data_IF_517005763494
#
_entry.id   IF_517005763494
#
_cell.length_a   1.000
_cell.length_b   1.000
_cell.length_c   1.000
_cell.angle_alpha   90.00
_cell.angle_beta   90.00
_cell.angle_gamma   90.00
#
_symmetry.space_group_name_H-M   'P 1'
#
loop_
_entity.id
_entity.type
_entity.pdbx_description
1 polymer ?
#
# COMPACT_ATOMS: atom_id res chain seq x y z
N UNK A 1 -2.39 -6.04 25.56
CA UNK A 1 -2.64 -5.28 25.03
C UNK A 1 -2.24 -5.65 23.63
N UNK A 2 -3.46 -5.77 22.84
CA UNK A 2 -2.90 -6.09 21.02
C UNK A 2 -1.61 -5.30 20.48
N UNK A 3 -0.83 -5.92 19.64
CA UNK A 3 0.60 -5.23 19.26
C UNK A 3 0.04 -4.55 17.97
N UNK A 4 -1.05 -4.79 17.82
CA UNK A 4 -1.59 -3.65 16.17
C UNK A 4 -2.40 -2.72 16.95
N UNK A 5 -3.10 -2.43 18.12
CA UNK A 5 -3.58 -1.34 18.73
C UNK A 5 -2.41 -0.38 19.40
N UNK A 6 -0.83 -0.50 19.83
CA UNK A 6 0.14 -0.38 20.16
C UNK A 6 0.56 0.32 18.78
N UNK A 7 0.98 -0.36 17.99
CA UNK A 7 0.98 0.33 16.29
C UNK A 7 0.15 1.26 15.96
N UNK A 8 -1.07 1.30 15.84
CA UNK A 8 -2.09 2.06 15.50
C UNK A 8 -1.53 3.67 16.20
N UNK A 9 -1.83 3.34 17.46
CA UNK A 9 -1.46 4.79 18.28
C UNK A 9 -0.19 4.80 18.02
N UNK A 10 0.63 4.58 17.85
CA UNK A 10 2.27 5.14 17.59
C UNK A 10 1.84 5.85 15.88
N UNK A 11 1.20 5.26 14.78
CA UNK A 11 1.10 5.28 13.93
C UNK A 11 0.21 6.77 13.89
N UNK A 12 -0.79 7.03 14.50
CA UNK A 12 -1.81 8.07 14.76
C UNK A 12 -1.10 9.42 15.31
N UNK A 13 0.01 9.26 16.51
CA UNK A 13 1.06 10.08 16.86
C UNK A 13 1.60 11.09 16.01
N UNK A 14 2.65 9.86 14.63
CA UNK A 14 3.13 10.69 14.24
C UNK A 14 2.32 11.45 12.84
N UNK A 15 1.56 10.45 12.44
CA UNK A 15 0.10 11.39 11.70
C UNK A 15 -0.09 12.78 12.24
N UNK A 16 -0.74 12.73 13.61
CA UNK A 16 -1.17 13.97 14.03
C UNK A 16 -0.15 15.24 13.98
N UNK A 17 1.36 14.80 14.12
CA UNK A 17 2.46 15.41 14.09
C UNK A 17 2.91 16.47 13.13
N UNK A 18 2.36 15.54 11.85
CA UNK A 18 3.11 15.36 10.70
C UNK A 18 1.78 16.54 10.12
N UNK A 19 0.22 16.30 9.99
CA UNK A 19 -0.91 17.05 10.43
C UNK A 19 -0.87 18.71 10.39
N UNK A 20 0.04 18.50 12.17
CA UNK A 20 0.43 19.54 12.71
C UNK A 20 0.91 20.44 12.47
N UNK A 21 2.08 20.08 11.52
CA UNK A 21 3.14 20.56 11.06
C UNK A 21 2.28 21.43 9.48
N UNK A 22 2.09 20.48 9.13
CA UNK A 22 1.33 20.86 7.47
C UNK A 22 0.19 22.07 7.84
N UNK A 23 -0.56 21.97 8.60
CA UNK A 23 -1.68 22.85 8.75
C UNK A 23 -0.96 24.14 9.55
N UNK A 24 0.03 24.06 10.36
CA UNK A 24 0.41 25.07 10.75
C UNK A 24 1.09 26.14 10.19
N UNK A 25 1.78 25.83 9.30
CA UNK A 25 2.52 26.18 8.15
C UNK A 25 1.65 26.44 7.44
N UNK A 26 0.61 26.17 6.53
CA UNK A 26 -0.23 26.72 6.18
C UNK A 26 -0.97 27.88 6.24
N UNK A 27 -1.24 27.49 7.75
CA UNK A 27 -2.30 28.90 8.40
C UNK A 27 -1.09 29.96 8.59
N UNK A 28 0.19 29.88 8.79
CA UNK A 28 0.99 30.85 9.25
C UNK A 28 1.76 31.41 7.80
N UNK A 29 1.76 30.93 6.46
CA UNK A 29 1.91 31.53 5.03
C UNK A 29 0.79 32.09 4.32
N UNK A 30 -0.64 31.66 5.27
CA UNK A 30 -1.69 32.17 4.28
C UNK A 30 -1.96 33.59 4.32
N UNK A 31 -1.75 34.52 4.91
CA UNK A 31 -1.58 36.07 4.95
C UNK A 31 -0.98 36.23 3.80
N UNK A 32 0.92 35.89 3.53
CA UNK A 32 1.73 36.22 2.54
C UNK A 32 0.71 35.56 1.36
N UNK A 33 0.22 34.54 1.00
CA UNK A 33 -0.35 34.25 -0.06
C UNK A 33 -1.31 35.01 -0.54
N UNK A 34 -2.23 35.43 0.26
CA UNK A 34 -3.08 36.46 0.12
C UNK A 34 -2.47 37.73 -0.51
N UNK A 35 -1.37 38.32 -0.07
CA UNK A 35 -0.86 38.84 -0.68
C UNK A 35 -0.22 38.84 -1.52
N UNK A 36 0.22 37.53 -2.23
CA UNK A 36 1.29 36.70 -3.38
C UNK A 36 0.26 37.24 -4.64
N UNK A 37 -0.96 37.26 -4.64
CA UNK A 37 -1.83 36.68 -5.53
C UNK A 37 -1.39 37.32 -6.98
N UNK A 38 -1.41 38.41 -6.93
CA UNK A 38 -0.75 39.51 -8.21
C UNK A 38 0.35 38.41 -9.07
N UNK A 39 1.68 38.45 -8.01
CA UNK A 39 2.47 37.18 -8.24
C UNK A 39 2.20 36.32 -9.10
N UNK A 40 1.16 35.31 -8.39
CA UNK A 40 0.71 33.99 -8.23
C UNK A 40 0.04 34.01 -9.67
N UNK A 41 -0.79 34.80 -10.13
CA UNK A 41 -1.54 34.87 -11.91
C UNK A 41 -0.35 35.04 -12.87
N UNK A 42 0.83 35.21 -12.44
CA UNK A 42 1.74 35.63 -13.71
C UNK A 42 2.68 33.48 -13.49
N UNK A 43 2.29 33.24 -12.85
CA UNK A 43 2.93 31.92 -12.88
C UNK A 43 2.32 31.04 -13.94
N UNK A 44 3.08 29.95 -14.35
CA UNK A 44 2.86 28.80 -15.28
C UNK A 44 1.31 28.12 -14.17
N UNK A 45 0.16 28.07 -15.31
CA UNK A 45 -0.87 27.20 -13.90
C UNK A 45 -0.32 25.96 -14.09
N UNK A 46 0.48 25.48 -15.00
CA UNK A 46 0.77 23.47 -15.02
C UNK A 46 1.65 23.32 -13.75
N UNK A 47 2.01 24.36 -12.90
CA UNK A 47 2.75 24.24 -11.65
C UNK A 47 1.26 23.77 -10.49
N UNK A 48 0.34 23.77 -10.34
CA UNK A 48 -0.97 23.95 -10.08
C UNK A 48 -2.42 22.89 -10.81
N UNK A 49 -1.92 22.46 -11.33
CA UNK A 49 -2.63 21.78 -12.33
C UNK A 49 -3.79 22.16 -13.47
N UNK A 50 -3.49 23.46 -13.28
CA UNK A 50 -4.92 23.80 -14.12
C UNK A 50 -4.38 24.56 -15.93
N UNK A 51 -4.97 24.90 -16.83
CA UNK A 51 -4.83 24.93 -18.12
C UNK A 51 -4.90 26.05 -18.42
N UNK A 52 -4.64 26.93 -18.96
CA UNK A 52 -4.85 28.50 -19.48
C UNK A 52 -4.59 29.49 -18.60
N UNK A 53 -4.68 30.84 -18.68
CA UNK A 53 -3.81 31.83 -18.45
C UNK A 53 -5.07 31.74 -16.99
N UNK A 54 -4.61 31.92 -15.87
CA UNK A 54 -5.38 32.80 -14.73
C UNK A 54 -5.22 34.14 -14.19
N UNK A 55 -6.48 34.62 -14.03
CA UNK A 55 -6.28 35.82 -13.54
C UNK A 55 -6.23 36.08 -11.82
N UNK A 56 -5.81 37.18 -11.31
CA UNK A 56 -5.56 37.36 -9.99
C UNK A 56 -7.38 37.24 -9.86
N UNK A 57 -8.21 37.49 -9.90
CA UNK A 57 -9.33 37.05 -9.46
C UNK A 57 -9.96 35.13 -9.51
N UNK A 58 -9.41 34.77 -10.60
CA UNK A 58 -9.56 33.22 -10.42
C UNK A 58 -8.74 32.52 -9.15
N UNK A 59 -7.01 33.43 -8.79
CA UNK A 59 -6.20 32.98 -7.69
C UNK A 59 -7.03 33.06 -6.67
N UNK A 60 -7.80 33.50 -6.54
CA UNK A 60 -8.70 33.78 -5.38
C UNK A 60 -9.93 33.23 -5.13
N UNK A 61 -10.16 32.44 -5.73
CA UNK A 61 -11.41 31.81 -6.28
C UNK A 61 -10.91 30.48 -5.68
N UNK A 62 -9.84 30.10 -6.10
CA UNK A 62 -9.30 28.98 -6.29
C UNK A 62 -8.08 28.81 -5.03
N UNK A 63 -7.83 30.06 -3.96
CA UNK A 63 -7.74 29.88 -2.92
C UNK A 63 -8.55 29.62 -1.92
N UNK A 64 -10.19 30.35 -2.19
CA UNK A 64 -10.56 29.98 -1.33
C UNK A 64 -11.37 28.32 -1.76
N UNK A 65 -11.70 27.84 -2.53
CA UNK A 65 -11.68 26.33 -2.90
C UNK A 65 -11.28 25.49 -2.17
N UNK A 66 -9.92 25.71 -2.43
CA UNK A 66 -8.76 24.94 -2.14
C UNK A 66 -8.60 24.73 0.02
N UNK A 67 -8.88 26.05 0.63
CA UNK A 67 -8.66 26.27 1.90
C UNK A 67 -10.27 25.84 2.50
N UNK A 68 -11.29 25.60 1.73
CA UNK A 68 -12.82 24.93 2.06
C UNK A 68 -12.57 23.49 2.57
N UNK A 69 -11.54 23.42 0.91
CA UNK A 69 -11.67 21.54 0.72
C UNK A 69 -10.55 21.21 2.10
N UNK A 70 -9.02 21.73 2.33
CA UNK A 70 -8.62 21.19 2.90
C UNK A 70 -8.90 20.99 4.88
N UNK A 71 -10.24 22.84 4.86
CA UNK A 71 -10.78 22.64 6.36
C UNK A 71 -11.61 21.75 6.39
N UNK A 72 -12.39 21.04 5.22
CA UNK A 72 -13.61 19.68 5.46
C UNK A 72 -12.18 18.31 5.49
N UNK A 73 -11.26 18.60 4.75
CA UNK A 73 -10.52 16.72 4.94
C UNK A 73 -10.20 16.91 6.53
N UNK A 74 -10.03 18.01 7.13
CA UNK A 74 -8.83 18.11 8.60
C UNK A 74 -10.34 17.55 9.74
N UNK A 75 -11.74 18.46 9.31
CA UNK A 75 -12.79 17.53 10.17
C UNK A 75 -12.99 16.27 9.89
N UNK A 76 -12.66 15.43 9.29
CA UNK A 76 -12.81 14.03 9.22
C UNK A 76 -11.97 13.20 10.31
N UNK A 77 -11.01 13.86 10.60
CA UNK A 77 -10.62 13.90 12.09
C UNK A 77 -11.03 13.30 13.23
N UNK A 78 -12.11 14.89 13.27
CA UNK A 78 -12.72 14.92 14.74
C UNK A 78 -14.37 14.51 14.59
N UNK A 79 -14.99 14.41 12.96
CA UNK A 79 -15.98 14.43 13.26
C UNK A 79 -16.38 12.78 12.83
N UNK A 80 -17.41 12.03 13.67
CA UNK A 80 -17.48 10.94 13.52
C UNK A 80 -18.98 10.58 12.92
N UNK A 81 -19.06 10.40 11.72
CA UNK A 81 -20.42 10.21 11.23
C UNK A 81 -20.42 9.35 9.88
N UNK A 82 -21.70 8.57 9.90
CA UNK A 82 -22.04 7.66 8.93
C UNK A 82 -22.48 8.27 7.83
N UNK A 83 -21.48 9.17 7.15
CA UNK A 83 -22.71 9.78 6.38
C UNK A 83 -22.00 9.38 4.65
N UNK A 84 -20.19 9.01 5.01
CA UNK A 84 -19.36 8.46 4.15
C UNK A 84 -18.36 7.96 4.64
N UNK A 85 -17.76 7.06 3.92
CA UNK A 85 -16.24 6.43 4.23
C UNK A 85 -15.61 7.48 5.05
N UNK A 86 -15.09 8.40 4.32
CA UNK A 86 -14.01 9.48 5.04
C UNK A 86 -14.64 10.10 6.87
N UNK A 87 -15.68 9.55 7.24
CA UNK A 87 -16.51 9.91 8.56
C UNK A 87 -16.80 8.59 9.27
N UNK A 88 -16.93 7.45 8.85
CA UNK A 88 -17.15 6.28 9.18
C UNK A 88 -15.78 5.75 10.19
N UNK A 89 -16.00 5.96 11.60
CA UNK A 89 -15.18 5.27 11.99
C UNK A 89 -15.13 3.71 12.41
N UNK A 90 -15.94 2.71 12.18
CA UNK A 90 -15.55 1.87 11.80
C UNK A 90 -14.84 1.23 10.93
N UNK A 91 -14.74 1.77 9.60
CA UNK A 91 -14.18 2.08 8.30
C UNK A 91 -12.75 2.10 8.76
N UNK A 92 -12.44 2.95 9.67
CA UNK A 92 -11.37 4.23 9.62
C UNK A 92 -10.15 3.80 11.10
N UNK A 93 -10.73 2.52 11.00
CA UNK A 93 -9.63 1.74 12.70
C UNK A 93 -8.29 1.65 12.26
N UNK A 94 -8.28 1.62 10.95
CA UNK A 94 -6.51 1.34 10.37
C UNK A 94 -5.98 2.67 9.23
N UNK A 95 -6.72 3.57 9.26
CA UNK A 95 -6.08 4.48 8.84
C UNK A 95 -5.13 5.57 8.89
N UNK A 96 -4.09 5.55 10.26
CA UNK A 96 -3.00 6.06 10.26
C UNK A 96 -2.57 4.89 10.10
N UNK A 97 -2.19 3.60 10.44
CA UNK A 97 -1.41 3.06 9.26
C UNK A 97 -0.73 3.18 7.91
N UNK A 98 -2.02 3.26 6.97
CA UNK A 98 -2.12 3.49 5.83
C UNK A 98 -1.26 4.82 5.38
N UNK A 99 -1.57 5.91 6.41
CA UNK A 99 -1.35 6.95 6.19
C UNK A 99 0.36 6.84 6.12
N UNK A 100 0.94 6.10 7.62
CA UNK A 100 2.44 5.68 7.43
C UNK A 100 3.04 4.96 6.62
N UNK A 101 2.27 4.26 5.76
CA UNK A 101 2.67 3.25 4.27
C UNK A 101 2.81 4.23 3.88
N UNK A 102 1.66 5.70 3.43
CA UNK A 102 1.69 6.44 2.37
C UNK A 102 3.23 7.18 2.35
N UNK A 103 3.37 7.71 3.39
CA UNK A 103 4.75 8.59 3.55
C UNK A 103 5.89 7.66 3.76
N UNK A 104 5.75 6.43 3.81
CA UNK A 104 6.84 5.36 3.55
C UNK A 104 7.33 5.13 2.23
N UNK A 105 6.03 5.12 1.33
CA UNK A 105 6.50 4.70 -0.17
C UNK A 105 6.85 5.72 -0.76
N UNK A 106 6.19 7.15 -0.62
CA UNK A 106 6.75 8.55 -1.21
C UNK A 106 8.42 8.98 -0.55
N UNK A 107 8.86 8.61 0.57
CA UNK A 107 10.01 8.75 1.10
C UNK A 107 10.94 7.89 0.41
N UNK A 108 10.85 6.27 0.29
CA UNK A 108 11.95 5.19 -0.10
C UNK A 108 11.80 5.63 -1.72
N UNK A 109 10.95 6.06 -2.40
CA UNK A 109 10.63 6.08 -3.32
C UNK A 109 11.17 7.31 -4.20
N UNK A 110 11.21 8.81 -3.14
CA UNK A 110 12.37 10.17 -3.43
C UNK A 110 13.50 9.48 -3.16
N UNK A 111 13.94 8.93 -2.24
CA UNK A 111 15.57 8.51 -1.68
C UNK A 111 15.99 7.93 -3.02
N UNK A 112 15.57 6.57 -3.54
CA UNK A 112 16.12 5.90 -4.86
C UNK A 112 16.16 6.70 -5.87
N UNK A 113 15.24 7.29 -6.35
CA UNK A 113 14.92 8.30 -7.58
C UNK A 113 16.42 9.59 -7.48
N UNK A 114 16.52 9.96 -6.37
CA UNK A 114 17.54 10.96 -6.17
C UNK A 114 18.74 10.55 -6.03
N UNK A 115 19.12 8.73 -5.89
CA UNK A 115 20.36 8.05 -5.70
C UNK A 115 20.51 7.92 -7.15
N UNK A 116 19.59 7.93 -8.45
CA UNK A 116 19.90 7.27 -9.82
C UNK A 116 20.34 8.87 -10.80
N UNK A 117 19.67 9.63 -10.00
CA UNK A 117 19.91 11.26 -10.88
C UNK A 117 19.47 12.48 -9.91
N UNK A 118 20.67 13.20 -9.06
CA UNK A 118 20.53 14.00 -8.40
C UNK A 118 19.99 15.22 -8.98
N UNK A 119 19.92 15.50 -10.21
CA UNK A 119 19.48 16.69 -11.02
C UNK A 119 18.49 17.18 -11.10
N UNK A 120 17.53 15.86 -10.67
CA UNK A 120 15.38 16.71 -10.10
C UNK A 120 15.37 17.03 -9.23
N UNK A 121 16.86 17.02 -8.14
CA UNK A 121 15.93 17.63 -6.90
C UNK A 121 15.90 19.46 -6.73
N UNK A 122 15.98 20.34 -7.46
CA UNK A 122 15.58 21.57 -7.38
C UNK A 122 14.71 21.65 -7.90
N UNK A 123 13.19 21.43 -8.04
CA UNK A 123 12.37 21.97 -8.19
C UNK A 123 12.11 23.80 -8.50
N UNK A 124 11.14 24.12 -9.71
CA UNK A 124 11.54 25.48 -9.81
C UNK A 124 10.65 26.35 -8.99
N UNK A 125 10.10 25.60 -8.27
CA UNK A 125 9.03 25.73 -7.29
C UNK A 125 10.00 26.76 -5.50
N UNK A 126 10.82 26.28 -5.65
CA UNK A 126 11.79 26.32 -4.63
C UNK A 126 12.36 28.57 -4.70
N UNK A 127 12.66 28.75 -5.94
CA UNK A 127 12.89 30.27 -6.71
C UNK A 127 11.87 31.02 -5.95
N UNK A 128 10.58 30.90 -5.51
CA UNK A 128 9.40 31.80 -5.73
C UNK A 128 9.02 31.94 -4.07
N UNK A 129 8.71 33.05 -3.58
CA UNK A 129 8.39 33.51 -2.57
C UNK A 129 7.51 32.42 -1.54
N UNK A 130 7.84 32.53 -0.41
CA UNK A 130 6.83 31.34 0.44
C UNK A 130 5.28 31.71 0.45
N UNK A 131 4.64 32.49 -0.10
CA UNK A 131 3.31 32.51 0.08
C UNK A 131 3.06 32.61 -1.10
N UNK A 132 4.05 32.54 -2.00
CA UNK A 132 3.56 32.08 -3.48
C UNK A 132 4.09 29.67 -3.42
N UNK A 133 5.16 29.41 -2.62
CA UNK A 133 5.10 28.10 -2.93
C UNK A 133 4.00 27.29 -1.89
N UNK A 134 3.41 28.60 -0.89
CA UNK A 134 2.08 27.89 -0.46
C UNK A 134 1.04 27.68 -0.93
N UNK A 135 1.00 29.16 -2.06
CA UNK A 135 -0.39 28.71 -3.02
C UNK A 135 0.12 26.91 -3.96
N UNK A 136 1.45 27.37 -4.45
CA UNK A 136 1.69 26.14 -4.86
C UNK A 136 1.24 24.55 -4.40
N UNK A 137 1.28 24.32 -3.56
CA UNK A 137 2.12 23.19 -3.10
C UNK A 137 0.36 22.71 -1.93
N UNK A 138 -0.36 24.32 -1.68
CA UNK A 138 -2.31 23.71 -0.96
C UNK A 138 -2.45 23.48 -2.42
N UNK A 139 -2.58 24.30 -3.05
CA UNK A 139 -3.52 24.36 -4.33
C UNK A 139 -2.72 23.18 -5.34
N UNK A 140 -1.98 22.58 -5.32
CA UNK A 140 -1.23 21.75 -5.93
C UNK A 140 -2.00 20.28 -5.55
N UNK A 141 -2.00 20.31 -3.80
CA UNK A 141 -2.23 18.87 -3.40
C UNK A 141 -3.80 18.52 -3.77
N UNK A 142 -4.85 19.54 -3.90
CA UNK A 142 -6.17 19.82 -3.79
C UNK A 142 -6.32 19.21 -5.21
N UNK A 143 -5.85 20.20 -6.04
CA UNK A 143 -5.97 19.51 -8.11
C UNK A 143 -5.60 18.65 -8.30
N UNK A 144 -4.76 18.00 -7.78
CA UNK A 144 -3.84 16.39 -7.82
C UNK A 144 -5.17 15.77 -7.12
N UNK A 145 -5.41 16.16 -6.33
CA UNK A 145 -6.71 14.89 -6.00
C UNK A 145 -8.17 14.89 -6.95
N UNK A 146 -8.38 15.86 -6.76
CA UNK A 146 -9.39 15.80 -7.84
C UNK A 146 -9.01 15.67 -9.47
N UNK A 147 -8.03 16.01 -10.45
CA UNK A 147 -7.80 15.70 -11.33
C UNK A 147 -7.34 14.34 -11.85
N UNK A 148 -6.40 14.30 -10.94
CA UNK A 148 -5.61 12.76 -10.98
C UNK A 148 -6.19 11.48 -10.37
N UNK A 149 -7.11 11.97 -9.43
CA UNK A 149 -7.86 10.86 -8.32
C UNK A 149 -8.80 10.88 -8.14
N UNK A 150 -9.71 11.86 -8.20
CA UNK A 150 -11.22 11.84 -8.07
C UNK A 150 -12.22 11.52 -9.34
N UNK A 151 -11.37 12.74 -10.18
CA UNK A 151 -12.00 11.94 -11.70
C UNK A 151 -11.96 10.71 -11.91
N UNK A 152 -10.87 10.63 -12.33
CA UNK A 152 -10.49 8.69 -13.09
C UNK A 152 -11.28 7.92 -12.04
N UNK A 153 -11.40 7.54 -10.98
CA UNK A 153 -11.98 6.86 -9.98
C UNK A 153 -13.25 7.23 -9.95
N UNK A 154 -14.21 8.08 -10.18
CA UNK A 154 -15.37 8.34 -10.37
C UNK A 154 -15.84 7.57 -11.21
N UNK A 155 -15.48 8.23 -12.74
CA UNK A 155 -15.70 7.70 -13.81
C UNK A 155 -15.95 6.19 -13.54
N UNK A 156 -14.56 5.42 -13.27
CA UNK A 156 -14.43 4.09 -13.64
C UNK A 156 -15.40 3.71 -12.69
N UNK A 157 -15.52 4.10 -11.40
CA UNK A 157 -16.95 3.71 -10.38
C UNK A 157 -17.64 3.73 -10.74
N UNK A 158 -18.43 5.01 -11.65
CA UNK A 158 -19.79 5.11 -12.42
C UNK A 158 -19.80 3.87 -13.63
N UNK A 159 -19.08 3.53 -13.90
CA UNK A 159 -18.86 2.65 -15.46
C UNK A 159 -19.63 1.40 -14.93
N UNK A 160 -18.30 0.84 -13.80
CA UNK A 160 -18.44 -0.53 -13.13
C UNK A 160 -19.63 -0.15 -12.78
N UNK A 161 -20.54 0.48 -11.38
CA UNK A 161 -22.01 0.43 -11.24
C UNK A 161 -22.97 0.56 -12.24
N UNK A 162 -22.36 1.09 -13.71
CA UNK A 162 -23.44 0.71 -14.12
C UNK A 162 -24.07 -0.74 -15.32
N UNK A 163 -22.57 -1.30 -15.50
CA UNK A 163 -22.26 -2.51 -15.71
C UNK A 163 -23.25 -3.42 -14.66
N UNK A 164 -22.66 -3.28 -13.53
CA UNK A 164 -23.16 -4.06 -12.54
C UNK A 164 -24.76 -3.86 -11.88
N UNK A 165 -25.38 -3.07 -12.46
CA UNK A 165 -26.97 -2.46 -12.02
C UNK A 165 -26.85 -2.13 -10.94
N UNK A 166 -25.81 -1.31 -10.02
CA UNK A 166 -25.97 -1.08 -8.93
C UNK A 166 -25.86 0.29 -8.90
N UNK A 167 -25.86 1.10 -9.33
CA UNK A 167 -26.02 2.52 -9.48
C UNK A 167 -26.78 2.72 -8.12
N UNK A 168 -26.12 3.77 -7.31
CA UNK A 168 -26.63 4.69 -6.05
C UNK A 168 -26.05 5.66 -5.33
N UNK A 169 -26.04 6.59 -4.70
CA UNK A 169 -25.54 7.49 -4.03
C UNK A 169 -24.33 6.69 -3.10
N UNK A 170 -25.11 5.90 -2.40
CA UNK A 170 -24.02 5.18 -1.09
C UNK A 170 -23.62 4.06 -1.54
N UNK A 171 -23.42 4.16 -3.09
CA UNK A 171 -22.16 2.82 -3.58
C UNK A 171 -21.14 3.86 -3.45
N UNK A 172 -21.19 5.32 -4.13
CA UNK A 172 -20.28 6.78 -4.26
C UNK A 172 -19.56 7.06 -3.00
N UNK A 173 -20.55 6.83 -1.39
CA UNK A 173 -19.86 7.25 -0.77
C UNK A 173 -19.07 6.48 -0.08
N UNK A 174 -18.97 5.11 -0.13
CA UNK A 174 -18.69 3.56 0.27
C UNK A 174 -18.70 3.16 -0.65
N UNK A 175 -17.02 3.14 -1.20
CA UNK A 175 -17.33 2.46 -2.24
C UNK A 175 -16.39 1.09 -2.35
N UNK A 176 -15.31 1.15 -1.25
CA UNK A 176 -14.85 -0.13 -0.77
C UNK A 176 -15.73 -1.29 -0.43
N UNK A 177 -17.42 -1.17 -0.14
CA UNK A 177 -18.00 -2.35 0.14
C UNK A 177 -18.25 -3.23 -1.02
N UNK A 178 -18.82 -2.09 -2.28
CA UNK A 178 -19.39 -2.33 -3.47
C UNK A 178 -18.07 -2.73 -4.38
N UNK A 179 -16.19 -2.42 -4.36
CA UNK A 179 -15.56 -2.53 -5.39
C UNK A 179 -14.41 -3.39 -4.67
N UNK A 180 -14.27 -4.07 -3.81
CA UNK A 180 -13.03 -5.00 -3.29
C UNK A 180 -12.29 -5.50 -4.21
N UNK A 181 -13.40 -6.63 -4.84
CA UNK A 181 -12.44 -7.49 -5.92
C UNK A 181 -11.91 -6.70 -6.70
N UNK A 182 -12.48 -5.47 -7.06
CA UNK A 182 -11.73 -4.64 -8.38
C UNK A 182 -10.73 -3.85 -7.72
N UNK A 183 -10.41 -4.00 -6.72
CA UNK A 183 -9.55 -2.59 -6.10
C UNK A 183 -8.33 -1.96 -6.83
N UNK A 184 -7.44 -3.73 -6.93
CA UNK A 184 -6.36 -3.43 -7.31
C UNK A 184 -6.06 -3.19 -9.24
N UNK A 185 -7.63 -3.38 -10.00
CA UNK A 185 -7.46 -2.86 -11.15
C UNK A 185 -8.07 -1.34 -11.62
N UNK A 186 -8.54 -0.98 -10.53
CA UNK A 186 -9.38 0.46 -9.98
C UNK A 186 -8.06 1.15 -10.43
N UNK A 187 -7.06 1.13 -9.26
CA UNK A 187 -5.77 1.49 -8.78
C UNK A 187 -4.88 1.31 -9.99
N UNK A 188 -4.87 0.38 -11.01
CA UNK A 188 -3.28 0.38 -11.96
C UNK A 188 -4.57 1.23 -12.88
N UNK A 189 -5.55 1.21 -12.75
CA UNK A 189 -6.09 2.29 -14.01
C UNK A 189 -6.14 3.74 -13.71
N UNK A 190 -6.63 3.76 -12.91
CA UNK A 190 -6.38 5.18 -12.71
C UNK A 190 -4.81 5.55 -12.55
N UNK A 191 -3.77 4.99 -12.05
CA UNK A 191 -2.57 5.78 -12.37
C UNK A 191 -1.94 5.50 -13.34
N UNK A 192 -2.25 5.00 -14.05
CA UNK A 192 -2.18 5.25 -15.75
C UNK A 192 -2.31 6.38 -16.47
N UNK A 193 -4.35 6.59 -16.23
CA UNK A 193 -4.49 7.82 -16.71
C UNK A 193 -3.95 9.08 -16.19
N UNK A 194 -3.53 9.10 -14.76
CA UNK A 194 -2.74 10.08 -14.39
C UNK A 194 -1.04 10.81 -14.62
N UNK A 195 -0.43 9.25 -15.07
CA UNK A 195 0.48 9.46 -15.89
C UNK A 195 0.12 9.92 -17.17
N UNK A 196 -0.70 9.34 -17.85
CA UNK A 196 -1.11 9.81 -19.55
C UNK A 196 -1.30 11.42 -19.59
N UNK A 197 -1.70 11.99 -18.40
CA UNK A 197 -2.45 13.31 -18.32
C UNK A 197 -1.02 14.14 -18.33
N UNK A 198 -0.29 13.54 -17.41
CA UNK A 198 0.72 14.42 -16.44
C UNK A 198 2.14 14.52 -17.61
N UNK A 199 2.45 13.70 -18.39
CA UNK A 199 3.16 13.98 -19.55
C UNK A 199 4.75 14.19 -19.12
N UNK A 200 5.26 13.54 -18.05
CA UNK A 200 6.81 14.58 -17.46
C UNK A 200 7.51 13.21 -17.90
N UNK A 201 9.30 12.88 -17.54
CA UNK A 201 10.18 12.39 -17.63
C UNK A 201 9.47 11.24 -16.83
N UNK A 202 10.64 10.05 -17.10
CA UNK A 202 9.61 8.90 -16.26
C UNK A 202 10.44 8.67 -15.44
N UNK A 203 10.82 9.47 -14.62
CA UNK A 203 11.36 9.32 -13.23
C UNK A 203 9.76 10.00 -12.37
N UNK A 204 9.69 11.37 -12.72
CA UNK A 204 8.46 11.98 -12.22
C UNK A 204 7.45 11.37 -12.47
N UNK A 205 7.15 10.53 -13.73
CA UNK A 205 6.00 9.38 -14.33
C UNK A 205 6.34 8.36 -12.93
N UNK A 206 7.03 8.01 -12.97
CA UNK A 206 7.39 6.59 -11.81
C UNK A 206 6.67 7.05 -10.69
N UNK A 207 7.21 8.53 -10.03
CA UNK A 207 6.45 8.87 -8.73
C UNK A 207 5.14 9.16 -9.13
N UNK A 208 5.00 10.02 -9.70
CA UNK A 208 3.22 10.01 -9.83
C UNK A 208 2.78 8.47 -9.72
N UNK A 209 3.02 7.86 -10.60
CA UNK A 209 2.26 6.41 -10.92
C UNK A 209 2.28 5.83 -9.64
N UNK A 210 3.72 5.89 -8.66
CA UNK A 210 2.84 5.02 -7.04
C UNK A 210 2.56 5.92 -6.50
N UNK A 211 2.46 7.24 -6.32
CA UNK A 211 1.93 7.95 -5.63
C UNK A 211 0.16 7.88 -5.86
N UNK A 212 -0.36 7.93 -6.95
CA UNK A 212 -1.59 7.43 -7.40
C UNK A 212 -2.16 6.86 -6.95
N UNK A 213 -1.24 5.78 -7.38
CA UNK A 213 -1.40 4.11 -6.36
C UNK A 213 -2.09 3.77 -5.12
N UNK A 214 -1.53 4.69 -4.40
CA UNK A 214 -1.92 4.32 -3.33
C UNK A 214 -2.95 5.26 -2.72
N UNK A 215 -2.50 6.37 -3.22
CA UNK A 215 -3.90 7.86 -2.90
C UNK A 215 -5.26 6.83 -3.14
N UNK A 216 -5.39 5.98 -4.31
CA UNK A 216 -6.27 5.49 -5.03
C UNK A 216 -7.10 4.21 -3.94
N UNK A 217 -5.68 3.67 -3.33
CA UNK A 217 -6.33 3.21 -2.55
C UNK A 217 -6.62 3.24 -0.97
N UNK A 218 -6.76 4.61 -0.91
CA UNK A 218 -6.78 5.33 0.22
C UNK A 218 -8.03 6.26 0.33
N UNK A 219 -8.35 6.17 -1.13
CA UNK A 219 -9.99 7.55 -1.40
C UNK A 219 -10.76 5.82 -1.65
N UNK A 220 -10.31 4.76 -2.27
CA UNK A 220 -11.28 3.80 -2.22
C UNK A 220 -11.54 3.26 -0.72
N UNK A 221 -10.96 3.19 -0.30
CA UNK A 221 -10.75 2.61 1.66
C UNK A 221 -11.51 3.37 2.30
N UNK A 222 -10.93 4.34 2.59
CA UNK A 222 -11.19 5.48 3.96
C UNK A 222 -11.54 6.93 3.19
N UNK A 223 -11.62 7.04 1.93
CA UNK A 223 -12.99 8.00 1.42
C UNK A 223 -11.73 9.03 1.19
N UNK A 224 -12.69 10.24 0.06
CA UNK A 224 -12.01 11.31 -0.49
C UNK A 224 -11.34 12.03 0.30
N UNK A 225 -11.78 12.76 1.35
CA UNK A 225 -11.20 13.42 2.47
C UNK A 225 -10.30 12.81 2.96
N UNK A 226 -10.33 12.06 3.14
CA UNK A 226 -8.82 11.23 3.93
C UNK A 226 -7.81 11.23 3.04
N UNK A 227 -7.94 11.17 1.62
CA UNK A 227 -6.83 11.06 0.63
C UNK A 227 -6.45 12.46 0.51
N UNK A 228 -7.46 13.32 0.75
CA UNK A 228 -6.91 14.72 0.45
C UNK A 228 -6.01 15.27 1.68
N UNK A 229 -6.47 14.42 2.97
CA UNK A 229 -5.75 15.06 3.48
C UNK A 229 -4.25 14.36 3.70
N UNK A 230 -4.67 13.32 3.35
CA UNK A 230 -3.10 12.52 3.18
C UNK A 230 -2.20 13.41 2.49
N UNK A 231 -2.56 13.72 0.71
CA UNK A 231 -1.75 14.56 -0.06
C UNK A 231 -1.58 15.58 0.41
N UNK A 232 -2.19 16.56 1.05
CA UNK A 232 -2.30 17.86 1.37
C UNK A 232 -1.20 17.67 2.68
N UNK A 233 -1.11 17.03 3.67
CA UNK A 233 -0.23 16.58 4.51
C UNK A 233 1.37 16.36 4.34
N UNK A 234 1.41 15.49 3.12
CA UNK A 234 2.82 15.22 2.51
C UNK A 234 3.12 16.82 2.23
N UNK A 235 2.36 17.35 0.98
CA UNK A 235 2.55 18.48 0.45
C UNK A 235 2.79 19.75 1.72
N UNK A 236 2.34 19.58 2.76
CA UNK A 236 2.63 20.47 3.75
C UNK A 236 4.06 20.63 4.49
N UNK A 237 4.52 19.36 4.22
CA UNK A 237 5.60 18.78 5.31
C UNK A 237 6.79 19.39 3.98
N UNK A 238 6.74 18.70 2.64
CA UNK A 238 7.58 19.49 1.62
C UNK A 238 7.76 20.95 1.67
N UNK A 239 6.65 21.74 1.79
CA UNK A 239 7.04 23.07 1.88
C UNK A 239 7.39 23.33 3.23
N UNK A 240 7.09 22.65 4.65
CA UNK A 240 8.02 23.48 5.70
C UNK A 240 9.54 23.00 5.82
N UNK A 241 9.69 21.89 5.36
CA UNK A 241 11.19 21.36 4.92
C UNK A 241 12.02 22.85 4.41
N UNK A 242 11.32 22.72 3.24
CA UNK A 242 11.61 23.98 2.19
C UNK A 242 11.66 25.51 2.96
N UNK A 243 10.85 25.81 3.55
CA UNK A 243 10.92 27.25 5.08
C UNK A 243 12.34 27.08 5.53
N UNK A 244 12.48 25.70 6.56
CA UNK A 244 13.18 25.56 7.18
C UNK A 244 14.89 25.61 6.45
N UNK A 245 15.22 25.31 5.05
CA UNK A 245 16.18 24.32 4.35
C UNK A 245 17.32 25.75 4.59
N UNK A 246 17.40 26.77 5.44
CA UNK A 246 18.47 27.50 5.70
C UNK A 246 18.79 27.16 7.14
N UNK A 247 17.56 26.95 8.08
CA UNK A 247 17.92 26.50 9.44
C UNK A 247 18.78 24.97 9.36
N UNK A 248 19.72 24.12 9.17
CA UNK A 248 20.37 22.90 9.20
C UNK A 248 20.06 22.00 10.43
N UNK A 249 19.77 22.74 11.60
CA UNK A 249 19.27 21.99 12.86
C UNK A 249 17.52 21.28 12.67
N UNK A 250 16.62 22.73 12.17
CA UNK A 250 15.47 22.30 11.78
C UNK A 250 15.23 21.47 10.89
N UNK A 251 16.01 21.55 9.43
CA UNK A 251 15.78 20.40 8.33
C UNK A 251 16.13 19.07 9.14
N UNK A 252 17.52 18.97 9.76
CA UNK A 252 17.43 17.72 10.03
C UNK A 252 16.47 16.88 11.13
N UNK A 253 15.97 17.68 11.98
CA UNK A 253 14.94 17.28 12.94
C UNK A 253 13.70 16.88 12.09
N UNK A 254 13.32 17.71 11.00
CA UNK A 254 11.91 17.08 9.98
C UNK A 254 12.62 16.05 9.20
N UNK A 255 13.66 15.64 8.84
CA UNK A 255 14.07 14.54 7.77
C UNK A 255 14.59 13.39 8.82
N UNK A 256 14.42 13.34 9.85
CA UNK A 256 14.82 12.51 11.09
C UNK A 256 13.53 12.02 11.17
N UNK A 257 12.83 12.89 12.12
CA UNK A 257 11.25 12.24 11.79
C UNK A 257 10.49 11.68 10.35
N UNK A 258 10.76 12.56 9.60
CA UNK A 258 9.89 11.79 8.36
C UNK A 258 10.67 10.52 8.25
N UNK A 259 11.58 9.88 7.82
CA UNK A 259 12.69 8.97 8.15
C UNK A 259 11.81 7.89 9.69
N UNK A 260 11.41 7.96 10.64
CA UNK A 260 10.89 7.77 11.89
C UNK A 260 9.84 7.46 11.28
N UNK A 261 8.92 8.27 10.39
CA UNK A 261 7.36 7.77 10.25
C UNK A 261 7.37 6.63 9.01
N UNK A 262 8.64 6.81 8.10
CA UNK A 262 8.58 5.85 6.88
C UNK A 262 8.94 4.52 7.86
N UNK A 263 10.14 4.50 8.45
CA UNK A 263 10.35 3.05 8.91
C UNK A 263 9.08 2.86 9.94
N UNK A 264 8.21 3.21 10.41
CA UNK A 264 6.85 2.75 10.94
C UNK A 264 5.63 2.36 10.17
N UNK A 265 5.88 2.99 8.60
CA UNK A 265 5.03 2.24 7.60
C UNK A 265 5.77 0.96 7.37
N UNK A 266 7.15 0.90 7.45
CA UNK A 266 7.55 -0.51 7.23
C UNK A 266 7.04 -1.28 7.69
N UNK A 267 6.97 -1.46 9.21
CA UNK A 267 6.73 -2.10 10.33
C UNK A 267 5.40 -2.26 9.85
N UNK A 268 5.07 -1.45 9.58
CA UNK A 268 3.20 -2.07 9.54
C UNK A 268 2.69 -2.94 8.30
N UNK A 269 3.53 -2.48 7.44
CA UNK A 269 3.42 -3.76 6.69
C UNK A 269 3.59 -4.92 6.58
N UNK A 270 5.01 -4.79 7.18
CA UNK A 270 5.41 -6.34 7.19
C UNK A 270 4.50 -7.46 8.35
N UNK A 271 4.21 -6.18 9.59
CA UNK A 271 2.54 -6.83 10.36
C UNK A 271 1.75 -7.21 9.87
N UNK A 272 1.41 -6.52 8.86
CA UNK A 272 -0.38 -6.48 8.27
C UNK A 272 0.11 -7.76 7.61
N UNK A 273 1.28 -8.28 6.76
CA UNK A 273 1.20 -9.29 6.06
C UNK A 273 1.82 -10.47 6.51
N UNK A 274 2.51 -10.87 8.05
CA UNK A 274 2.42 -11.53 8.59
C UNK A 274 0.74 -12.22 9.14
N UNK A 275 0.52 -11.09 9.80
CA UNK A 275 -0.80 -11.54 10.56
C UNK A 275 -1.90 -12.04 9.37
N UNK A 276 -1.77 -11.67 7.91
CA UNK A 276 -2.22 -12.31 6.84
C UNK A 276 -2.50 -13.28 6.30
N UNK A 277 -0.68 -14.28 6.65
CA UNK A 277 -0.35 -15.22 6.15
C UNK A 277 -0.43 -16.22 7.96
N UNK A 278 -0.47 -15.90 9.05
CA UNK A 278 -1.49 -16.18 10.21
C UNK A 278 -3.11 -17.07 10.25
N UNK A 279 -3.44 -15.64 9.67
CA UNK A 279 -5.07 -16.15 9.36
C UNK A 279 -5.39 -17.13 8.62
N UNK A 280 -4.26 -17.03 7.51
CA UNK A 280 -4.53 -17.70 6.48
C UNK A 280 -4.30 -19.89 6.78
N UNK A 281 -3.15 -19.58 7.42
CA UNK A 281 -2.94 -20.47 7.88
C UNK A 281 -3.65 -21.16 8.93
N UNK A 282 -4.32 -20.21 9.96
CA UNK A 282 -5.67 -20.81 10.57
C UNK A 282 -6.68 -21.44 9.92
N UNK A 283 -7.22 -20.63 8.98
CA UNK A 283 -8.16 -21.26 8.13
C UNK A 283 -7.91 -22.26 7.72
N UNK A 284 -6.81 -22.64 7.16
CA UNK A 284 -6.26 -24.12 6.67
C UNK A 284 -6.09 -25.12 7.31
N UNK A 285 -5.69 -24.90 8.87
CA UNK A 285 -5.70 -25.87 9.74
C UNK A 285 -6.89 -26.35 10.54
N UNK A 286 -8.46 -25.06 10.46
CA UNK A 286 -9.55 -25.18 10.49
C UNK A 286 -10.26 -26.23 9.87
N UNK A 287 -10.22 -25.75 8.59
CA UNK A 287 -10.45 -26.78 6.94
C UNK A 287 -10.16 -28.09 7.07
N UNK A 288 -8.88 -28.14 7.15
CA UNK A 288 -8.02 -29.82 7.71
C UNK A 288 -8.28 -29.98 8.68
N UNK A 289 -9.21 -29.36 9.94
CA UNK A 289 -9.55 -30.34 11.14
C UNK A 289 -10.87 -30.84 10.59
N UNK A 290 -11.84 -29.98 9.81
CA UNK A 290 -13.21 -30.23 9.45
C UNK A 290 -13.01 -31.38 8.63
N UNK A 291 -11.99 -31.53 7.81
CA UNK A 291 -12.11 -32.43 6.63
C UNK A 291 -11.73 -33.78 7.31
N UNK A 292 -10.86 -33.78 8.40
CA UNK A 292 -10.41 -34.73 9.08
C UNK A 292 -11.39 -35.35 9.94
N UNK A 293 -11.96 -35.03 10.80
CA UNK A 293 -12.80 -35.29 11.08
C UNK A 293 -14.28 -36.47 10.17
N UNK A 294 -14.76 -35.58 9.42
CA UNK A 294 -16.07 -36.12 8.05
C UNK A 294 -14.98 -37.54 7.06
N UNK A 295 -13.48 -37.15 7.13
CA UNK A 295 -13.18 -38.47 6.60
C UNK A 295 -12.56 -39.49 7.58
N UNK A 296 -12.72 -39.74 9.01
CA UNK A 296 -12.57 -40.25 9.60
C UNK A 296 -13.80 -41.53 10.09
N UNK A 297 -15.19 -40.49 10.00
CA UNK A 297 -16.51 -41.23 10.07
C UNK A 297 -16.67 -42.08 8.84
N UNK A 298 -16.28 -41.52 7.48
CA UNK A 298 -16.80 -42.30 6.73
C UNK A 298 -15.62 -43.53 6.59
N UNK A 299 -14.33 -43.25 6.83
CA UNK A 299 -13.21 -44.28 6.69
C UNK A 299 -13.35 -45.62 8.03
N UNK A 300 -13.78 -45.15 9.27
CA UNK A 300 -14.55 -46.18 10.17
C UNK A 300 -15.51 -47.31 9.39
N UNK A 301 -16.10 -46.47 9.41
CA UNK A 301 -17.23 -47.47 8.26
C UNK A 301 -17.26 -48.19 7.28
N UNK A 302 -15.85 -47.56 6.81
CA UNK A 302 -15.14 -48.57 4.82
C UNK A 302 -14.31 -49.13 5.37
N UNK A 303 -13.68 -49.34 6.71
CA UNK A 303 -12.37 -49.71 7.19
C UNK A 303 -12.43 -51.58 7.98
N UNK A 304 -14.11 -51.46 7.93
CA UNK A 304 -14.24 -52.82 8.48
C UNK A 304 -15.34 -53.56 7.54
N UNK A 305 -15.84 -52.81 6.41
CA UNK A 305 -16.39 -53.55 5.32
C UNK A 305 -15.02 -54.45 4.10
N UNK A 306 -13.68 -53.19 3.65
CA UNK A 306 -13.11 -53.77 2.44
C UNK A 306 -11.55 -54.36 3.38
N UNK A 307 -11.32 -55.09 4.45
CA UNK A 307 -10.03 -55.73 5.00
C UNK A 307 -9.76 -56.88 3.78
N UNK A 308 -11.09 -57.70 2.69
CA UNK A 308 -11.03 -58.32 2.29
C UNK A 308 -10.73 -58.95 1.20
N UNK A 309 -10.05 -58.00 -0.16
CA UNK A 309 -10.23 -58.28 -0.97
C UNK A 309 -8.68 -57.30 -2.06
N UNK A 310 -7.52 -57.10 -1.37
CA UNK A 310 -6.65 -56.95 -2.14
C UNK A 310 -4.74 -56.87 -1.05
N UNK A 311 -4.41 -58.20 -1.21
CA UNK A 311 -3.08 -58.31 -0.33
C UNK A 311 -2.21 -56.89 -1.06
N UNK A 312 -1.98 -56.74 -1.77
CA UNK A 312 -1.32 -55.59 -2.95
C UNK A 312 -1.40 -54.30 -2.38
N UNK A 313 -2.56 -53.72 -2.08
CA UNK A 313 -2.61 -52.42 -1.34
C UNK A 313 -2.89 -52.52 0.25
N UNK A 314 -2.65 -53.43 0.72
CA UNK A 314 -2.02 -53.23 2.41
C UNK A 314 -0.59 -53.40 2.34
N UNK A 315 0.13 -53.63 1.57
CA UNK A 315 1.61 -53.73 1.09
C UNK A 315 1.99 -52.04 1.26
N UNK A 316 1.44 -51.61 0.10
CA UNK A 316 1.67 -50.32 0.12
C UNK A 316 0.94 -49.09 0.99
N UNK A 317 -0.03 -49.33 1.58
CA UNK A 317 -0.53 -48.39 2.68
C UNK A 317 0.49 -48.66 4.18
N UNK A 318 0.92 -50.19 4.23
CA UNK A 318 2.09 -50.19 5.30
C UNK A 318 3.48 -49.75 4.59
N UNK A 319 3.82 -49.33 3.62
CA UNK A 319 4.99 -48.96 3.37
C UNK A 319 4.88 -47.22 3.22
N UNK A 320 3.54 -46.86 3.24
CA UNK A 320 3.33 -45.53 3.13
C UNK A 320 3.70 -44.55 5.15
N UNK A 321 2.86 -46.17 5.90
CA UNK A 321 2.65 -45.68 7.01
C UNK A 321 3.90 -46.35 7.94
N UNK A 322 4.88 -46.79 7.14
CA UNK A 322 6.43 -46.58 7.76
C UNK A 322 7.47 -45.75 7.15
N UNK A 323 6.95 -44.73 7.03
CA UNK A 323 7.54 -43.74 6.66
C UNK A 323 7.26 -42.60 7.43
N UNK A 324 8.55 -42.55 8.28
CA UNK A 324 8.68 -41.43 9.26
C UNK A 324 8.37 -40.29 8.87
N UNK A 325 7.68 -39.20 8.97
CA UNK A 325 7.29 -38.40 8.42
C UNK A 325 8.60 -36.85 8.46
N UNK A 326 9.43 -37.56 9.04
CA UNK A 326 10.39 -36.57 9.61
C UNK A 326 11.54 -36.58 8.12
N UNK A 327 11.49 -37.55 7.15
CA UNK A 327 12.27 -37.28 5.93
C UNK A 327 11.91 -36.84 4.70
N UNK A 328 10.89 -35.69 4.53
CA UNK A 328 10.08 -34.90 3.89
C UNK A 328 11.40 -34.18 3.45
N UNK A 329 12.37 -34.16 2.15
CA UNK A 329 13.38 -33.23 1.67
C UNK A 329 12.47 -32.59 0.47
N UNK A 330 12.49 -30.83 0.81
CA UNK A 330 12.54 -30.34 -0.33
C UNK A 330 13.76 -29.58 -0.71
N UNK A 331 14.43 -29.81 -1.85
CA UNK A 331 15.45 -28.86 -2.05
C UNK A 331 14.59 -27.48 -3.02
N UNK A 332 15.41 -26.28 -2.47
CA UNK A 332 15.02 -25.13 -3.31
C UNK A 332 15.11 -24.90 -4.76
N UNK A 333 16.35 -25.51 -5.05
CA UNK A 333 17.45 -25.66 -6.09
C UNK A 333 18.17 -26.52 -6.16
N UNK A 334 18.67 -26.71 -7.97
CA UNK A 334 19.13 -28.16 -8.69
C UNK A 334 20.66 -27.42 -7.68
N UNK A 335 21.27 -27.87 -6.88
CA UNK A 335 22.91 -28.08 -7.28
C UNK A 335 24.18 -27.81 -8.42
N UNK A 336 23.60 -28.27 -9.59
CA UNK A 336 24.25 -28.23 -10.61
C UNK A 336 23.94 -26.59 -11.60
N UNK A 337 22.73 -26.56 -11.51
CA UNK A 337 22.15 -25.06 -12.41
C UNK A 337 21.51 -25.08 -11.68
N UNK A 338 20.68 -24.64 -10.47
CA UNK A 338 19.86 -23.37 -10.40
C UNK A 338 18.21 -24.25 -10.30
N UNK A 339 18.19 -24.90 -11.18
CA UNK A 339 17.18 -25.03 -11.54
C UNK A 339 15.65 -25.79 -10.30
N UNK A 340 14.58 -24.91 -10.42
CA UNK A 340 13.88 -25.10 -9.22
C UNK A 340 12.48 -26.30 -8.94
N UNK A 341 12.65 -27.01 -10.71
CA UNK A 341 11.56 -27.91 -11.50
C UNK A 341 12.14 -29.04 -10.45
N UNK A 342 11.63 -30.41 -10.44
CA UNK A 342 12.00 -31.53 -10.40
C UNK A 342 11.08 -32.62 -10.32
N UNK A 343 11.44 -33.72 -11.46
CA UNK A 343 10.70 -34.90 -11.16
C UNK A 343 11.08 -35.92 -10.13
N UNK A 344 9.82 -36.36 -9.76
CA UNK A 344 10.22 -37.68 -8.62
C UNK A 344 10.08 -38.57 -9.35
N UNK A 345 11.19 -39.86 -9.14
CA UNK A 345 11.39 -40.93 -9.57
C UNK A 345 11.08 -42.11 -8.38
N UNK A 346 10.38 -43.16 -8.84
CA UNK A 346 9.88 -44.26 -7.84
C UNK A 346 10.87 -44.37 -6.59
N UNK A 347 11.96 -44.08 -6.36
CA UNK A 347 13.25 -44.57 -5.68
C UNK A 347 13.29 -42.84 -4.57
N UNK A 348 11.91 -42.52 -5.19
CA UNK A 348 12.76 -40.35 -4.80
C UNK A 348 13.36 -39.85 -4.78
N UNK A 349 14.64 -40.47 -5.59
CA UNK A 349 15.67 -39.01 -6.44
C UNK A 349 14.85 -38.27 -6.32
N UNK A 350 15.63 -36.99 -6.97
CA UNK A 350 15.04 -36.38 -7.70
C UNK A 350 15.84 -35.54 -8.50
N UNK A 351 14.97 -35.69 -9.53
CA UNK A 351 15.90 -35.54 -11.43
C UNK A 351 15.28 -33.78 -11.84
N UNK A 352 16.25 -33.21 -11.96
CA UNK A 352 16.01 -31.81 -12.20
C UNK A 352 15.57 -31.59 -13.69
N UNK A 353 14.55 -31.16 -14.07
CA UNK A 353 13.78 -31.22 -15.10
C UNK A 353 14.94 -30.04 -16.28
N UNK A 354 15.78 -29.36 -15.97
CA UNK A 354 16.36 -28.26 -16.48
C UNK A 354 17.56 -28.89 -17.06
N UNK A 355 18.40 -29.41 -16.53
CA UNK A 355 19.80 -30.28 -16.55
C UNK A 355 19.57 -31.89 -16.72
N UNK A 356 18.58 -32.47 -16.04
CA UNK A 356 18.76 -34.06 -15.86
C UNK A 356 19.64 -35.08 -15.00
N UNK A 357 20.52 -33.45 -13.94
CA UNK A 357 20.95 -34.04 -13.00
C UNK A 357 20.00 -34.56 -11.75
N UNK A 358 20.54 -36.24 -11.29
CA UNK A 358 19.67 -37.15 -10.40
C UNK A 358 20.43 -36.53 -9.14
N UNK A 359 19.03 -36.11 -8.43
CA UNK A 359 19.96 -36.02 -6.55
C UNK A 359 19.30 -37.33 -5.95
N UNK A 360 20.65 -37.94 -5.62
CA UNK A 360 19.45 -39.28 -4.13
C UNK A 360 18.74 -38.66 -3.24
N UNK A 361 18.08 -39.86 -3.21
CA UNK A 361 17.11 -39.44 -1.89
C UNK A 361 17.39 -39.45 -0.52
N UNK A 362 18.81 -39.60 -0.41
CA UNK A 362 19.77 -39.72 1.07
C UNK A 362 20.64 -38.75 1.16
N UNK A 363 20.74 -37.77 -0.28
CA UNK A 363 21.68 -37.04 -0.48
C UNK A 363 21.84 -35.83 0.69
N UNK A 364 22.68 -35.58 1.55
CA UNK A 364 23.21 -34.71 2.51
C UNK A 364 23.87 -33.24 2.24
N UNK A 365 23.83 -32.51 2.79
CA UNK A 365 24.65 -31.13 2.11
C UNK A 365 23.98 -29.79 2.54
N UNK A 366 25.46 -28.92 2.30
CA UNK A 366 24.96 -27.35 3.28
C UNK A 366 23.45 -26.66 2.19
N UNK A 367 22.87 -26.88 0.90
CA UNK A 367 22.05 -26.98 1.02
C UNK A 367 20.56 -27.52 1.07
N UNK A 368 20.79 -28.75 1.89
CA UNK A 368 19.75 -29.24 2.97
C UNK A 368 19.07 -28.83 3.68
N UNK A 369 17.66 -28.46 4.04
CA UNK A 369 17.08 -28.49 5.18
C UNK A 369 16.04 -29.45 6.22
N UNK A 370 17.17 -29.41 6.85
CA UNK A 370 16.39 -30.90 7.62
C UNK A 370 15.18 -30.37 8.66
N UNK A 371 14.01 -30.43 8.39
CA UNK A 371 13.01 -30.06 9.34
C UNK A 371 12.70 -31.01 10.29
N UNK A 372 12.64 -30.68 11.59
CA UNK A 372 12.47 -31.27 12.71
C UNK A 372 10.85 -31.27 13.09
N UNK A 373 10.66 -32.33 14.11
CA UNK A 373 9.42 -32.44 14.21
C UNK A 373 8.66 -31.55 15.02
N UNK A 374 9.22 -30.44 15.44
CA UNK A 374 9.00 -29.38 15.97
C UNK A 374 8.90 -27.84 15.53
N UNK A 375 8.99 -27.84 13.48
CA UNK A 375 9.54 -26.97 12.98
C UNK A 375 10.84 -26.29 12.89
N UNK A 376 11.59 -26.59 13.69
CA UNK A 376 12.96 -25.93 13.79
C UNK A 376 13.34 -26.82 12.46
N UNK A 377 14.44 -25.32 11.56
CA UNK A 377 15.17 -25.47 10.85
C UNK A 377 17.10 -25.83 11.70
N UNK A 378 17.42 -27.00 10.96
CA UNK A 378 18.68 -27.51 11.21
C UNK A 378 19.19 -27.15 9.88
N UNK A 379 20.15 -26.32 9.82
CA UNK A 379 20.95 -25.80 8.74
C UNK A 379 22.48 -26.88 8.75
#
# INVERSE_FOLDING_TARGET
MDEITIIDRINRAFAWIGIVIAFGFFLFLMPQTFLSAHSISHISPAYYYLYGRVSTIDVYIILIISIILIFASLSTIFLKLNISSSFDADINKNFYIFFSVYIMILMFSSLIIETIYPKISSSAVYKYSFGVQNFIFSVSSVFQIIFLEIIPVSIILIIYMIISKKLSVNSFLFPYKNVKPLIPVIMIIAAGISVFITNYNIYETTLIYINTLILTYIYLRFGMLRALLVSFTSSGLELAESFFGSNHVISYIIAFFLLIWAFLGLYSITMLYAKTIEERNKKMAEENSRNGNDKNIDAENNTINNINENPQNAEILRRLNSMNPEKLWVRSACSNCGGVEFKINDDFSLECVKCGNVIPADADGPYNIVINQYGNVKR
#
